data_IF_875822266194
#
_entry.id   IF_875822266194
#
_cell.length_a   1.000
_cell.length_b   1.000
_cell.length_c   1.000
_cell.angle_alpha   90.00
_cell.angle_beta   90.00
_cell.angle_gamma   90.00
#
_symmetry.space_group_name_H-M   'P 1'
#
loop_
_entity.id
_entity.type
_entity.pdbx_description
1 polymer ?
#
# COMPACT_ATOMS: atom_id res chain seq x y z
N UNK A 1 2.82 26.68 0.00
CA UNK A 1 2.32 25.33 -0.52
C UNK A 1 2.89 24.59 0.03
N UNK A 2 2.19 23.51 0.88
CA UNK A 2 2.76 22.17 1.61
C UNK A 2 2.66 21.27 0.86
N UNK A 3 3.61 20.10 0.81
CA UNK A 3 3.65 18.90 0.41
C UNK A 3 2.59 18.21 -0.33
N UNK A 4 1.27 18.26 0.71
CA UNK A 4 0.16 17.88 0.63
C UNK A 4 -0.39 19.07 -0.37
N UNK A 5 -0.60 19.91 -0.49
CA UNK A 5 -1.06 20.54 -1.77
C UNK A 5 -0.58 20.36 -3.16
N UNK A 6 0.70 20.49 -3.08
CA UNK A 6 1.58 19.77 -4.54
C UNK A 6 0.92 18.77 -5.00
N UNK A 7 1.07 17.97 -4.17
CA UNK A 7 0.43 16.26 -4.69
C UNK A 7 -0.81 16.47 -4.80
N UNK A 8 -1.81 17.28 -4.19
CA UNK A 8 -3.10 17.40 -4.63
C UNK A 8 -3.44 18.00 -5.87
N UNK A 9 -2.44 19.13 -5.72
CA UNK A 9 -2.75 20.14 -7.37
C UNK A 9 -2.37 19.11 -8.46
N UNK A 10 -0.82 18.36 -8.41
CA UNK A 10 -0.84 17.71 -9.71
C UNK A 10 -1.91 16.63 -10.14
N UNK A 11 -2.50 15.69 -8.99
CA UNK A 11 -3.11 14.87 -8.91
C UNK A 11 -4.83 15.28 -10.13
N UNK A 12 -5.03 16.41 -9.34
CA UNK A 12 -6.03 17.61 -10.11
C UNK A 12 -5.74 17.83 -11.48
N UNK A 13 -4.42 17.48 -11.83
CA UNK A 13 -3.85 18.13 -13.36
C UNK A 13 -3.66 19.52 -13.34
N UNK A 14 -3.78 20.30 -12.17
CA UNK A 14 -2.94 21.78 -12.19
C UNK A 14 -1.97 22.16 -12.14
N UNK A 15 -1.40 23.41 -12.30
CA UNK A 15 -0.30 23.86 -12.41
C UNK A 15 0.50 23.37 -10.87
N UNK A 16 1.56 23.26 -11.29
CA UNK A 16 2.24 22.88 -9.83
C UNK A 16 3.85 23.21 -10.07
N UNK A 17 4.06 24.28 -8.82
CA UNK A 17 5.67 25.20 -9.18
C UNK A 17 7.32 23.76 -9.23
N UNK A 18 6.78 22.55 -8.63
CA UNK A 18 7.67 21.64 -8.74
C UNK A 18 7.12 20.42 -8.18
N UNK A 19 7.77 19.10 -8.88
CA UNK A 19 7.45 17.51 -8.39
C UNK A 19 7.87 17.71 -6.90
N UNK A 20 6.70 16.78 -6.32
CA UNK A 20 6.16 16.26 -5.02
C UNK A 20 7.54 15.17 -4.51
N UNK A 21 8.28 15.48 -3.47
CA UNK A 21 8.61 14.64 -2.65
C UNK A 21 7.95 13.79 -1.89
N UNK A 22 7.54 12.43 -2.31
CA UNK A 22 7.09 11.81 -1.51
C UNK A 22 7.16 10.13 -1.92
N UNK A 23 7.15 9.64 -0.57
CA UNK A 23 7.39 7.91 -0.97
C UNK A 23 5.97 6.96 -0.18
N UNK A 24 5.64 5.71 -0.62
CA UNK A 24 4.91 4.78 0.26
C UNK A 24 5.41 4.60 1.59
N UNK A 25 4.39 4.58 2.84
CA UNK A 25 4.58 3.91 4.35
C UNK A 25 5.16 2.81 4.09
N UNK A 26 5.01 1.66 3.34
CA UNK A 26 5.26 0.49 3.55
C UNK A 26 6.47 0.16 2.94
N UNK A 27 7.01 0.93 2.44
CA UNK A 27 8.53 0.84 1.27
C UNK A 27 9.29 1.66 1.52
N UNK A 28 9.15 2.32 3.19
CA UNK A 28 10.37 3.00 3.34
C UNK A 28 11.07 2.48 4.62
N UNK A 29 12.21 2.31 4.29
CA UNK A 29 13.35 2.08 5.58
C UNK A 29 12.51 3.15 6.84
N UNK A 30 12.71 2.20 8.09
CA UNK A 30 12.36 3.29 8.85
C UNK A 30 13.24 3.64 10.07
N UNK A 31 13.25 4.91 11.09
CA UNK A 31 14.40 5.35 11.49
C UNK A 31 15.11 6.80 11.04
N UNK A 32 16.32 6.96 11.39
CA UNK A 32 16.98 7.94 11.01
C UNK A 32 17.05 8.52 9.37
N UNK A 33 17.16 7.64 8.35
CA UNK A 33 16.93 8.00 7.30
C UNK A 33 15.74 8.70 6.87
N UNK A 34 14.49 7.95 7.17
CA UNK A 34 13.32 8.71 7.24
C UNK A 34 13.33 9.67 8.12
N UNK A 35 13.59 9.91 9.24
CA UNK A 35 13.18 11.32 9.83
C UNK A 35 14.46 12.59 8.86
N UNK A 36 15.50 11.95 8.54
CA UNK A 36 16.20 12.81 7.59
C UNK A 36 15.63 13.55 6.41
N UNK A 37 14.81 12.39 5.58
CA UNK A 37 14.25 12.65 4.42
C UNK A 37 12.77 13.76 4.37
N UNK A 38 12.34 13.44 5.74
CA UNK A 38 11.06 14.13 6.51
C UNK A 38 11.39 15.03 6.79
N UNK A 39 12.15 15.45 7.55
CA UNK A 39 12.92 16.73 8.40
C UNK A 39 13.39 17.85 6.36
N UNK A 40 13.71 17.21 5.56
CA UNK A 40 14.09 17.83 4.16
C UNK A 40 12.74 18.18 3.33
N UNK A 41 11.70 17.76 4.06
CA UNK A 41 10.10 17.86 3.16
C UNK A 41 9.61 16.84 2.72
N UNK A 42 10.18 15.93 2.65
CA UNK A 42 9.34 14.50 2.14
C UNK A 42 8.31 14.06 2.79
N UNK A 43 7.14 13.67 1.68
CA UNK A 43 5.38 13.98 2.61
C UNK A 43 5.65 11.81 2.12
N UNK A 44 4.76 11.56 3.39
CA UNK A 44 4.90 10.11 3.34
C UNK A 44 2.98 9.62 2.60
N UNK A 45 3.21 9.23 1.74
CA UNK A 45 1.85 8.57 1.34
C UNK A 45 1.88 7.45 2.38
N UNK A 46 0.89 7.41 2.96
CA UNK A 46 -0.51 6.51 3.59
C UNK A 46 -1.55 5.92 3.59
N UNK A 47 -0.85 4.61 2.95
CA UNK A 47 -2.82 3.61 2.54
C UNK A 47 -3.16 3.52 3.85
N UNK A 48 -4.42 3.68 3.78
CA UNK A 48 -5.22 3.72 5.15
C UNK A 48 -6.62 3.27 4.37
N UNK A 49 -6.89 2.05 4.49
CA UNK A 49 -8.45 1.42 4.17
C UNK A 49 -9.22 1.96 4.77
N UNK A 50 -10.35 2.75 4.33
CA UNK A 50 -11.40 3.00 4.66
C UNK A 50 -12.92 2.78 5.09
N UNK A 51 -12.65 1.07 4.78
CA UNK A 51 -13.62 0.37 5.12
C UNK A 51 -12.80 -1.40 5.64
N UNK A 52 -13.84 -1.95 6.28
CA UNK A 52 -13.12 -3.52 6.33
C UNK A 52 -13.47 -4.59 5.77
N UNK A 53 -13.05 -5.17 4.59
CA UNK A 53 -14.02 -5.87 4.05
C UNK A 53 -14.16 -7.44 4.87
N UNK A 54 -14.87 -8.34 4.47
CA UNK A 54 -14.85 -9.50 5.21
C UNK A 54 -15.59 -10.15 4.44
N UNK A 55 -15.29 -11.64 4.26
CA UNK A 55 -16.18 -12.87 3.56
C UNK A 55 -15.86 -14.09 4.37
N UNK A 56 -17.65 -13.74 4.42
CA UNK A 56 -18.25 -15.05 5.34
C UNK A 56 -18.09 -16.40 4.40
N UNK A 57 -17.88 -17.18 5.34
CA UNK A 57 -18.27 -18.76 4.48
C UNK A 57 -17.11 -19.08 3.33
N UNK A 58 -16.27 -17.89 3.68
CA UNK A 58 -15.03 -18.44 2.99
C UNK A 58 -13.32 -19.45 3.98
N UNK A 59 -13.07 -20.61 3.70
CA UNK A 59 -11.84 -21.21 4.28
C UNK A 59 -10.80 -20.35 3.69
N UNK A 60 -9.69 -20.37 4.02
CA UNK A 60 -8.47 -20.14 3.77
C UNK A 60 -7.81 -21.14 4.26
N UNK A 61 -7.17 -22.24 3.63
CA UNK A 61 -5.20 -22.94 4.04
C UNK A 61 -4.90 -22.28 3.29
N UNK A 62 -3.26 -21.90 3.90
CA UNK A 62 -2.44 -21.89 3.61
C UNK A 62 -1.11 -22.97 3.70
N UNK A 63 -0.60 -23.14 2.71
CA UNK A 63 0.42 -24.44 2.27
C UNK A 63 1.99 -23.45 1.88
N UNK A 64 2.54 -23.74 2.91
CA UNK A 64 3.82 -23.46 2.61
C UNK A 64 4.92 -24.61 1.14
N UNK A 65 4.99 -24.44 -0.08
CA UNK A 65 5.60 -25.36 -0.55
C UNK A 65 7.33 -24.92 -1.46
N UNK A 66 7.84 -25.41 -0.67
CA UNK A 66 9.41 -24.77 -0.89
C UNK A 66 9.18 -23.26 -0.87
N UNK A 67 9.80 -22.54 -2.23
CA UNK A 67 9.84 -21.12 -2.57
C UNK A 67 8.24 -20.67 -2.93
N UNK A 68 7.20 -21.49 -2.84
CA UNK A 68 5.77 -21.00 -3.10
C UNK A 68 5.22 -20.94 -1.60
N UNK A 69 4.22 -20.24 -2.05
CA UNK A 69 2.93 -19.88 -0.89
C UNK A 69 1.65 -20.33 -2.28
N UNK A 70 1.17 -21.37 -2.05
CA UNK A 70 -0.05 -21.80 -2.41
C UNK A 70 -1.46 -21.31 -0.77
N UNK A 71 -2.22 -20.67 -1.37
CA UNK A 71 -3.58 -20.62 -1.01
C UNK A 71 -4.56 -21.08 -1.84
N UNK A 72 -5.18 -21.58 -1.11
CA UNK A 72 -6.42 -22.43 -1.39
C UNK A 72 -7.75 -21.54 -0.66
N UNK A 73 -8.53 -21.28 -1.07
CA UNK A 73 -9.78 -20.65 -1.05
C UNK A 73 -11.29 -21.54 -0.92
N UNK A 74 -11.44 -22.02 0.08
CA UNK A 74 -12.97 -22.87 0.18
C UNK A 74 -14.19 -21.65 0.06
N UNK A 75 -14.79 -21.92 -1.70
CA UNK A 75 -15.67 -21.17 -1.52
C UNK A 75 -17.00 -21.38 -1.15
N UNK A 76 -18.12 -21.20 -1.25
CA UNK A 76 -19.47 -21.78 -1.27
C UNK A 76 -20.01 -21.90 -2.46
N UNK A 77 -19.53 -21.90 -3.24
CA UNK A 77 -19.46 -22.20 -4.89
C UNK A 77 -18.38 -23.16 -5.62
N UNK A 78 -17.21 -23.26 -4.80
CA UNK A 78 -16.10 -23.98 -5.35
C UNK A 78 -14.90 -23.36 -4.89
N UNK A 79 -13.45 -24.06 -5.12
CA UNK A 79 -12.54 -23.58 -4.52
C UNK A 79 -11.41 -22.84 -5.71
N UNK A 80 -10.73 -21.94 -4.77
CA UNK A 80 -9.83 -21.42 -5.59
C UNK A 80 -8.36 -21.45 -5.35
N UNK A 81 -7.60 -21.48 -6.04
CA UNK A 81 -5.95 -21.57 -5.92
C UNK A 81 -5.61 -20.74 -6.40
N UNK A 82 -4.23 -19.67 -5.19
CA UNK A 82 -3.41 -18.64 -5.83
C UNK A 82 -2.15 -19.26 -5.57
N UNK A 83 -1.43 -19.07 -6.17
CA UNK A 83 0.18 -19.25 -6.15
C UNK A 83 1.13 -18.32 -6.26
N UNK A 84 1.82 -17.91 -4.99
CA UNK A 84 2.91 -16.66 -4.94
C UNK A 84 4.32 -17.35 -4.56
#
# INVERSE_FOLDING_TARGET
>A
MSPKETILSLLEKRESDRVPFAHCDRHLPRGEKERIARNMGMALLCYRPCYIEYMSDVELTVKYEGEYIVRKYETPVGSVFEKL
#
